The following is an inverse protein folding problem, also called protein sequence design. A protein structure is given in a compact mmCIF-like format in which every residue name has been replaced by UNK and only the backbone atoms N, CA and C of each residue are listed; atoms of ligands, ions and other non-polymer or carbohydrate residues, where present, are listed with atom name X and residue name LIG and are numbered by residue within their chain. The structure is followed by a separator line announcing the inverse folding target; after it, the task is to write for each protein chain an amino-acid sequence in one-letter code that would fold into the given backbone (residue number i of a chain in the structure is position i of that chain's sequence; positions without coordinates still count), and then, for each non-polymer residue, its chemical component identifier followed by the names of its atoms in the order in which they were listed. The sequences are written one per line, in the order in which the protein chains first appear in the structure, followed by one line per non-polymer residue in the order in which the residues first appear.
data_IF_073811156449
#
_entry.id   IF_073811156449
#
_cell.length_a   1.000
_cell.length_b   1.000
_cell.length_c   1.000
_cell.angle_alpha   90.00
_cell.angle_beta   90.00
_cell.angle_gamma   90.00
#
_symmetry.space_group_name_H-M   'P 1'
#
loop_
_entity.id
_entity.type
_entity.pdbx_description
1 polymer ?
#
# COMPACT_ATOMS: atom_id res chain seq x y z
N UNK A 1 12.58 19.46 -1.12
CA UNK A 1 13.00 17.77 -0.05
C UNK A 1 13.81 16.81 -1.13
N UNK A 2 15.14 17.16 -1.26
CA UNK A 2 16.01 16.61 -2.17
C UNK A 2 17.23 16.19 -1.51
N UNK A 3 17.41 15.09 -1.12
CA UNK A 3 19.12 14.53 -0.15
C UNK A 3 20.09 14.62 -1.61
N UNK A 4 21.44 15.01 -1.16
CA UNK A 4 22.50 14.86 -2.01
C UNK A 4 22.60 13.90 -3.16
N UNK A 5 22.51 14.62 -4.73
CA UNK A 5 22.96 13.92 -5.94
C UNK A 5 23.29 12.62 -5.82
N UNK A 6 24.58 12.04 -4.90
CA UNK A 6 25.58 10.80 -5.02
C UNK A 6 25.10 9.68 -3.98
N UNK A 7 24.06 9.39 -3.58
CA UNK A 7 23.68 8.31 -2.85
C UNK A 7 22.58 7.54 -2.91
N UNK A 8 22.49 7.18 -3.40
CA UNK A 8 21.42 5.91 -3.84
C UNK A 8 20.57 6.37 -5.05
N UNK A 9 21.42 6.73 -6.17
CA UNK A 9 20.52 6.76 -7.40
C UNK A 9 19.65 5.84 -8.34
N UNK A 10 19.83 4.50 -7.67
CA UNK A 10 18.73 3.14 -8.24
C UNK A 10 17.39 3.36 -7.52
N UNK A 11 17.43 3.72 -5.87
CA UNK A 11 16.41 3.61 -5.61
C UNK A 11 15.56 4.97 -5.96
N UNK A 12 16.09 6.12 -6.02
CA UNK A 12 15.61 7.15 -6.91
C UNK A 12 14.70 7.53 -8.44
N UNK A 13 15.49 6.78 -8.94
CA UNK A 13 15.37 6.26 -10.52
C UNK A 13 14.22 5.23 -10.76
N UNK A 14 14.01 3.93 -10.04
CA UNK A 14 12.98 3.39 -9.52
C UNK A 14 11.75 4.29 -9.19
N UNK A 15 11.82 4.89 -8.27
CA UNK A 15 10.74 5.63 -7.47
C UNK A 15 10.11 6.90 -8.83
N UNK A 16 11.28 6.95 -9.44
CA UNK A 16 10.69 7.94 -10.53
C UNK A 16 10.63 7.64 -11.52
N UNK A 17 10.85 6.10 -12.03
CA UNK A 17 10.13 5.86 -13.22
C UNK A 17 8.76 5.53 -12.63
N UNK A 18 8.08 5.11 -11.46
CA UNK A 18 6.70 5.01 -11.21
C UNK A 18 6.42 6.00 -11.67
N UNK A 19 6.70 6.94 -10.71
CA UNK A 19 6.17 8.15 -10.51
C UNK A 19 5.60 8.92 -11.65
N UNK A 20 6.24 8.65 -12.93
CA UNK A 20 6.40 9.01 -14.02
C UNK A 20 5.05 8.25 -15.05
N UNK A 21 5.45 6.87 -15.08
CA UNK A 21 4.14 6.21 -15.30
C UNK A 21 2.87 6.55 -14.65
N UNK A 22 2.94 6.71 -13.18
CA UNK A 22 1.42 7.22 -12.53
C UNK A 22 0.83 8.70 -13.34
N UNK A 23 2.05 9.36 -13.61
CA UNK A 23 1.90 11.08 -14.02
C UNK A 23 1.56 10.81 -15.82
N UNK A 24 1.58 9.58 -16.81
CA UNK A 24 1.34 9.29 -17.79
C UNK A 24 0.22 8.84 -18.02
N UNK A 25 -0.46 7.89 -17.42
CA UNK A 25 -1.51 7.30 -17.54
C UNK A 25 -2.60 8.13 -16.74
N UNK A 26 -2.50 8.98 -15.80
CA UNK A 26 -3.01 10.31 -15.12
C UNK A 26 -4.30 10.65 -16.52
N UNK A 27 -4.92 11.34 -15.91
CA UNK A 27 -5.82 12.25 -17.13
C UNK A 27 -5.38 13.77 -17.65
N UNK A 28 -3.86 13.56 -16.79
CA UNK A 28 -3.11 14.64 -16.92
C UNK A 28 -3.36 16.22 -16.34
N UNK A 29 -4.32 16.23 -16.00
CA UNK A 29 -4.93 18.02 -15.46
C UNK A 29 -4.74 18.00 -14.18
N UNK A 30 -4.62 16.89 -13.20
CA UNK A 30 -3.79 17.07 -12.43
C UNK A 30 -2.49 15.83 -11.53
N UNK A 31 -1.47 16.10 -12.07
CA UNK A 31 -0.58 14.38 -12.41
C UNK A 31 -0.41 14.26 -10.48
N UNK A 32 0.06 15.46 -10.15
CA UNK A 32 0.45 15.18 -8.55
C UNK A 32 -0.65 14.57 -8.10
N UNK A 33 -1.91 15.35 -7.75
CA UNK A 33 -3.20 14.55 -7.21
C UNK A 33 -3.44 13.34 -7.78
N UNK A 34 -3.36 13.17 -8.92
CA UNK A 34 -3.67 11.66 -9.48
C UNK A 34 -2.77 10.88 -8.99
N UNK A 35 -1.43 10.85 -9.17
CA UNK A 35 -0.42 9.97 -8.43
C UNK A 35 -0.44 9.73 -6.81
N UNK A 36 -0.69 11.09 -5.87
CA UNK A 36 -0.85 11.05 -4.82
C UNK A 36 -2.12 10.15 -4.37
N UNK A 37 -3.44 10.25 -5.45
CA UNK A 37 -4.49 8.38 -4.91
C UNK A 37 -4.06 7.56 -4.98
N UNK A 38 -3.24 7.12 -6.20
CA UNK A 38 -2.65 5.92 -6.54
C UNK A 38 -1.50 5.54 -5.24
N UNK A 39 -0.74 6.34 -4.50
CA UNK A 39 -0.07 5.93 -3.68
C UNK A 39 -1.23 5.58 -2.52
N UNK A 40 -2.57 6.30 -2.63
CA UNK A 40 -3.05 6.50 -1.08
C UNK A 40 -4.48 5.04 -1.19
N UNK A 41 -4.11 4.48 -2.51
CA UNK A 41 -4.75 3.49 -2.60
C UNK A 41 -4.36 2.04 -2.61
N UNK A 42 -2.98 2.21 -2.72
CA UNK A 42 -2.38 1.30 -2.60
C UNK A 42 -1.76 0.71 -1.18
N UNK A 43 -1.25 1.94 -0.88
CA UNK A 43 -1.26 1.96 0.75
C UNK A 43 -2.19 1.08 1.54
N UNK A 44 -3.61 1.78 1.20
CA UNK A 44 -4.94 0.99 1.91
C UNK A 44 -5.16 -0.01 1.66
N UNK A 45 -4.99 -0.81 0.19
CA UNK A 45 -4.73 -2.36 0.26
C UNK A 45 -4.17 -2.74 0.83
N UNK A 46 -2.86 -2.49 0.95
CA UNK A 46 -1.64 -3.17 1.94
C UNK A 46 -2.30 -3.22 3.06
N UNK A 47 -3.05 -2.31 4.08
CA UNK A 47 -3.36 -1.77 5.28
C UNK A 47 -4.44 -3.15 5.17
N UNK A 48 -5.46 -3.25 4.68
CA UNK A 48 -6.66 -3.86 4.37
C UNK A 48 -5.91 -5.67 4.53
N UNK A 49 -5.68 -6.24 3.77
CA UNK A 49 -4.72 -7.11 3.31
C UNK A 49 -3.46 -8.07 4.59
N UNK A 50 -3.03 -6.79 5.09
CA UNK A 50 -2.19 -6.99 5.89
C UNK A 50 -2.36 -7.00 7.61
N UNK A 51 -4.39 -7.09 7.59
CA UNK A 51 -4.85 -7.35 8.91
C UNK A 51 -4.79 -6.33 9.65
N UNK A 52 -4.64 -4.78 8.87
CA UNK A 52 -4.75 -3.33 9.41
C UNK A 52 -6.27 -3.36 10.05
N UNK A 53 -6.11 -2.48 10.95
CA UNK A 53 -7.71 -2.17 11.96
C UNK A 53 -7.79 -0.91 11.61
N UNK A 54 -9.41 -0.20 11.55
CA UNK A 54 -9.09 1.02 12.18
C UNK A 54 -10.63 1.32 12.34
N UNK A 55 -11.20 2.11 12.97
CA UNK A 55 -12.16 2.82 14.16
C UNK A 55 -13.41 3.03 12.57
N UNK A 56 -14.32 2.17 13.32
CA UNK A 56 -15.79 2.03 12.75
C UNK A 56 -16.14 3.67 13.74
N UNK A 57 -16.87 4.50 12.84
CA UNK A 57 -16.92 5.80 13.76
C UNK A 57 -18.29 5.64 14.29
N UNK A 58 -19.08 4.29 13.73
CA UNK A 58 -20.46 3.99 14.16
C UNK A 58 -20.68 3.24 15.54
N UNK A 59 -19.26 2.44 15.62
CA UNK A 59 -19.72 1.36 16.73
C UNK A 59 -18.41 1.89 17.53
N UNK A 60 -17.67 2.91 17.06
CA UNK A 60 -16.19 3.10 18.04
C UNK A 60 -15.71 1.91 18.13
N UNK A 61 -15.70 0.93 17.71
CA UNK A 61 -14.69 0.03 17.61
C UNK A 61 -13.69 -0.46 17.03
N UNK A 62 -12.73 -1.01 16.70
CA UNK A 62 -11.65 -1.22 15.88
C UNK A 62 -12.16 -2.36 15.00
N UNK A 63 -11.76 -2.13 13.24
CA UNK A 63 -12.47 -2.85 12.59
C UNK A 63 -11.69 -3.52 11.76
N UNK A 64 -11.54 -4.77 11.24
CA UNK A 64 -10.79 -5.49 10.52
C UNK A 64 -11.36 -5.94 8.99
N UNK A 65 -10.48 -5.84 7.82
CA UNK A 65 -11.11 -6.70 6.57
C UNK A 65 -11.39 -8.29 7.68
N UNK A 66 -12.37 -8.49 6.58
CA UNK A 66 -12.99 -9.74 6.66
C UNK A 66 -12.32 -10.78 6.26
N UNK A 67 -12.60 -12.58 7.32
CA UNK A 67 -11.79 -13.55 7.47
C UNK A 67 -11.11 -13.80 5.83
N UNK A 68 -12.15 -13.76 5.01
CA UNK A 68 -12.45 -14.35 3.79
C UNK A 68 -10.98 -13.43 2.59
N UNK A 69 -10.52 -12.43 3.52
CA UNK A 69 -9.52 -11.68 2.17
C UNK A 69 -8.02 -12.08 2.67
N UNK A 70 -8.26 -12.61 4.12
CA UNK A 70 -7.09 -12.80 4.68
C UNK A 70 -6.95 -14.59 3.81
N UNK A 71 -7.73 -15.34 3.84
CA UNK A 71 -7.61 -17.01 3.70
C UNK A 71 -7.21 -16.70 1.93
N UNK A 72 -7.32 -15.87 0.98
CA UNK A 72 -7.21 -15.52 0.10
C UNK A 72 -6.14 -15.55 -0.10
N UNK A 73 -5.40 -14.31 0.97
CA UNK A 73 -3.98 -13.85 0.58
C UNK A 73 -2.97 -15.07 1.17
N UNK A 74 -3.52 -15.68 1.84
CA UNK A 74 -2.82 -16.94 2.03
C UNK A 74 -2.42 -18.09 1.09
N UNK A 75 -3.64 -18.25 0.49
CA UNK A 75 -3.85 -19.13 -0.83
C UNK A 75 -3.37 -18.65 -2.00
N UNK A 76 -2.72 -17.63 -1.70
CA UNK A 76 -2.38 -16.93 -2.86
C UNK A 76 -0.50 -16.10 -2.95
N UNK A 77 0.09 -16.74 -2.15
CA UNK A 77 1.58 -16.06 -1.96
C UNK A 77 2.26 -15.06 -2.72
N UNK A 78 1.74 -15.63 -3.88
CA UNK A 78 2.08 -14.89 -5.27
C UNK A 78 2.07 -13.41 -5.26
N UNK A 79 0.44 -12.82 -4.93
CA UNK A 79 0.02 -11.94 -4.25
C UNK A 79 0.21 -10.94 -2.90
N UNK A 80 0.60 -11.43 -2.77
CA UNK A 80 1.63 -11.39 -1.01
C UNK A 80 2.79 -10.17 -1.65
N UNK A 81 3.47 -11.46 -2.81
CA UNK A 81 4.47 -10.85 -3.62
C UNK A 81 4.58 -9.63 -4.02
N UNK A 82 3.69 -9.71 -4.89
CA UNK A 82 3.46 -8.49 -5.92
C UNK A 82 3.21 -7.29 -5.03
N UNK A 83 2.64 -7.20 -3.65
CA UNK A 83 1.92 -6.14 -3.09
C UNK A 83 2.76 -6.03 -2.21
N UNK A 84 4.14 -6.34 -2.20
CA UNK A 84 5.01 -6.41 -1.46
C UNK A 84 5.27 -6.47 0.27
N UNK A 85 4.12 -7.55 0.70
CA UNK A 85 4.10 -7.90 1.80
C UNK A 85 4.30 -9.16 1.79
N UNK A 86 4.96 -9.17 3.20
CA UNK A 86 5.97 -10.78 3.79
C UNK A 86 4.60 -11.67 4.33
N UNK A 87 4.39 -12.56 3.62
CA UNK A 87 3.58 -13.66 4.33
C UNK A 87 3.78 -14.07 5.68
N UNK A 88 5.11 -13.78 6.58
CA UNK A 88 5.08 -13.91 7.67
C UNK A 88 4.10 -12.82 8.90
N UNK A 89 3.98 -11.68 8.61
CA UNK A 89 3.64 -10.96 9.14
C UNK A 89 1.78 -10.65 10.13
N UNK A 90 1.42 -11.57 9.41
CA UNK A 90 -0.56 -11.93 9.69
C UNK A 90 -0.38 -12.55 11.08
N UNK A 91 0.95 -12.75 12.23
CA UNK A 91 0.79 -12.61 13.31
C UNK A 91 0.27 -11.37 14.07
N UNK A 92 -1.03 -11.84 14.91
CA UNK A 92 -2.02 -10.96 15.60
C UNK A 92 -1.35 -9.67 16.16
N UNK A 93 -1.34 -8.75 15.65
CA UNK A 93 -0.57 -7.52 15.89
C UNK A 93 -2.25 -6.39 16.85
N UNK A 94 -2.42 -6.57 17.51
CA UNK A 94 -3.45 -6.73 18.87
C UNK A 94 -4.57 -7.55 19.56
N UNK A 95 -3.87 -7.87 20.97
CA UNK A 95 -4.59 -7.48 21.91
C UNK A 95 -4.98 -6.57 22.50
N UNK A 96 -5.67 -5.73 22.03
CA UNK A 96 -6.45 -4.16 22.51
C UNK A 96 -7.67 -4.72 23.74
#
# INVERSE_FOLDING_TARGET
FSPAILFSTEHFESFNHIFRLAAIYSNRQAPSRDTCQVFSEQDTIKHIVSSGFWLDLKTRAPWKAGKSIHTYMHDHPEQCHLIGISAVVQREVGEF
#
